data_IF_378459082564
#
_entry.id   IF_378459082564
#
_cell.length_a   1.000
_cell.length_b   1.000
_cell.length_c   1.000
_cell.angle_alpha   90.00
_cell.angle_beta   90.00
_cell.angle_gamma   90.00
#
_symmetry.space_group_name_H-M   'P 1'
#
loop_
_entity.id
_entity.type
_entity.pdbx_description
1 polymer ?
#
# COMPACT_ATOMS: atom_id res chain seq x y z
N UNK A 1 2.05 18.08 -4.87
CA UNK A 1 1.84 16.69 -4.85
C UNK A 1 1.35 16.31 -6.15
N UNK A 2 2.58 15.75 -7.01
CA UNK A 2 2.08 15.66 -9.01
C UNK A 2 1.34 14.17 -8.63
N UNK A 3 0.51 13.78 -9.06
CA UNK A 3 -0.22 12.84 -9.28
C UNK A 3 -0.37 12.07 -10.87
N UNK A 4 -0.28 10.96 -11.08
CA UNK A 4 -0.08 10.35 -12.80
C UNK A 4 -0.90 9.16 -12.66
N UNK A 5 -1.57 8.93 -13.61
CA UNK A 5 -2.50 7.69 -13.92
C UNK A 5 -1.67 6.56 -14.31
N UNK A 6 -1.13 5.34 -14.08
CA UNK A 6 -0.18 4.53 -14.94
C UNK A 6 -0.68 3.40 -15.39
N UNK A 7 -0.43 2.18 -16.05
CA UNK A 7 -0.63 0.85 -16.43
C UNK A 7 0.62 0.32 -15.61
N UNK A 8 -0.05 -1.06 -15.58
CA UNK A 8 0.62 -2.09 -14.54
C UNK A 8 0.41 -3.17 -15.70
N UNK A 9 1.48 -3.97 -15.92
CA UNK A 9 1.58 -5.80 -16.49
C UNK A 9 1.11 -6.78 -15.42
N UNK A 10 1.72 -6.40 -14.27
CA UNK A 10 1.44 -7.50 -13.22
C UNK A 10 1.24 -6.59 -11.93
N UNK A 11 0.30 -6.86 -10.62
CA UNK A 11 0.13 -6.23 -9.52
C UNK A 11 0.61 -7.13 -8.50
N UNK A 12 0.48 -8.52 -8.35
CA UNK A 12 1.12 -9.36 -7.43
C UNK A 12 2.55 -9.78 -7.84
N UNK A 13 3.62 -8.96 -7.33
CA UNK A 13 4.98 -9.08 -7.78
C UNK A 13 5.64 -10.69 -7.14
N UNK A 14 6.02 -11.38 -7.22
CA UNK A 14 6.87 -12.42 -6.19
C UNK A 14 8.02 -11.63 -5.49
N UNK A 15 7.64 -11.83 -4.27
CA UNK A 15 8.67 -11.07 -3.23
C UNK A 15 9.39 -12.33 -2.46
N UNK A 16 10.04 -11.62 -1.54
CA UNK A 16 11.06 -12.75 -0.77
C UNK A 16 10.57 -12.24 1.25
N UNK A 17 9.54 -11.08 0.87
CA UNK A 17 8.94 -10.72 2.53
C UNK A 17 7.50 -11.61 2.52
N UNK A 18 6.82 -12.14 1.67
CA UNK A 18 5.57 -13.36 1.18
C UNK A 18 6.06 -13.50 0.37
N UNK A 19 4.67 -14.52 0.24
CA UNK A 19 4.55 -15.07 -1.90
C UNK A 19 4.84 -13.95 -2.65
N UNK A 20 3.78 -13.00 -2.41
CA UNK A 20 3.71 -11.86 -3.08
C UNK A 20 3.89 -10.51 -2.44
N UNK A 21 3.98 -9.96 -3.52
CA UNK A 21 3.80 -8.16 -3.18
C UNK A 21 3.14 -7.48 -3.66
N UNK A 22 2.28 -6.43 -3.01
CA UNK A 22 0.98 -5.94 -4.00
C UNK A 22 0.89 -4.64 -3.07
N UNK A 23 1.73 -3.44 -4.51
CA UNK A 23 2.01 -2.04 -4.58
C UNK A 23 0.76 -1.07 -5.52
N UNK A 24 -0.19 -0.83 -5.12
CA UNK A 24 -1.40 -0.01 -5.59
C UNK A 24 -0.38 1.19 -6.25
N UNK A 25 0.76 2.00 -5.82
CA UNK A 25 0.92 2.89 -6.18
C UNK A 25 2.47 2.90 -6.40
N UNK A 26 3.16 4.14 -6.91
CA UNK A 26 4.33 4.47 -7.17
C UNK A 26 5.00 5.99 -6.54
N UNK A 27 5.66 6.05 -5.43
CA UNK A 27 5.52 6.75 -4.46
C UNK A 27 4.88 6.79 -3.16
N UNK A 28 5.15 7.85 -2.51
CA UNK A 28 4.60 7.34 -1.69
C UNK A 28 3.95 8.96 -0.46
N UNK A 29 2.76 9.44 -0.32
CA UNK A 29 2.69 10.74 0.52
C UNK A 29 3.07 11.03 1.74
N UNK A 30 2.96 9.68 2.38
CA UNK A 30 3.85 9.79 3.91
C UNK A 30 4.84 10.69 3.98
N UNK A 31 5.67 10.63 3.26
CA UNK A 31 7.53 11.39 2.78
C UNK A 31 8.01 11.12 3.96
N UNK A 32 8.07 9.83 4.85
CA UNK A 32 8.95 9.76 5.99
C UNK A 32 10.60 9.58 5.26
N UNK A 33 11.27 10.45 6.08
CA UNK A 33 12.63 10.68 5.86
C UNK A 33 13.34 9.67 5.50
N UNK A 34 13.17 8.44 6.55
CA UNK A 34 13.99 7.70 6.58
C UNK A 34 13.99 6.31 5.70
N UNK A 35 12.74 6.63 4.66
CA UNK A 35 11.56 6.00 3.37
C UNK A 35 13.07 4.85 2.44
N UNK A 36 13.34 3.71 2.79
CA UNK A 36 14.20 2.70 2.03
C UNK A 36 13.37 2.62 0.40
N UNK A 37 12.20 3.17 0.26
CA UNK A 37 11.49 3.13 -1.02
C UNK A 37 12.48 4.32 -1.94
N UNK A 38 12.86 5.32 -1.39
CA UNK A 38 13.41 6.43 -1.84
C UNK A 38 14.58 5.88 -3.49
N UNK A 39 15.13 4.41 -2.63
CA UNK A 39 16.30 3.83 -3.34
C UNK A 39 15.68 3.15 -4.57
N UNK A 40 14.21 3.12 -4.64
CA UNK A 40 13.39 2.55 -6.30
C UNK A 40 13.65 3.42 -7.29
N UNK A 41 13.91 4.78 -6.76
CA UNK A 41 14.29 5.64 -7.85
C UNK A 41 15.48 5.62 -8.66
N UNK A 42 16.40 4.98 -8.46
CA UNK A 42 17.69 4.50 -9.48
C UNK A 42 17.27 3.24 -10.08
N UNK A 43 16.10 2.88 -10.24
CA UNK A 43 15.25 2.29 -11.15
C UNK A 43 14.18 2.61 -12.07
N UNK A 44 13.67 3.29 -11.11
CA UNK A 44 12.73 3.91 -11.95
C UNK A 44 12.90 5.86 -11.89
N UNK A 45 13.44 5.99 -12.43
CA UNK A 45 13.86 7.78 -12.50
C UNK A 45 12.41 8.16 -12.61
N UNK A 46 12.54 9.60 -11.81
CA UNK A 46 11.35 10.75 -11.32
C UNK A 46 11.65 11.58 -11.06
N UNK A 47 11.33 13.14 -12.10
CA UNK A 47 11.95 14.55 -11.98
C UNK A 47 11.71 15.05 -10.07
N UNK A 48 10.33 14.82 -9.82
CA UNK A 48 10.29 14.77 -8.58
C UNK A 48 10.70 14.08 -7.16
N UNK A 49 10.73 14.40 -6.33
CA UNK A 49 11.48 13.84 -5.02
C UNK A 49 10.83 13.14 -4.97
N UNK A 50 11.11 11.65 -3.79
CA UNK A 50 10.50 10.75 -3.16
C UNK A 50 9.39 11.22 -2.06
N UNK A 51 8.13 11.40 -2.28
CA UNK A 51 7.45 12.18 -1.46
C UNK A 51 6.97 13.30 -1.69
N UNK A 52 7.02 13.74 -3.03
CA UNK A 52 6.67 14.55 -3.87
C UNK A 52 5.48 14.33 -4.95
N UNK A 53 5.88 13.26 -5.62
CA UNK A 53 4.41 12.64 -6.48
C UNK A 53 4.02 10.87 -5.63
N UNK A 54 3.15 10.87 -6.91
CA UNK A 54 2.34 9.46 -6.32
C UNK A 54 1.58 8.68 -7.90
N UNK A 55 2.25 7.85 -8.79
CA UNK A 55 1.97 7.30 -9.53
C UNK A 55 0.99 6.26 -9.59
N UNK A 56 -0.76 6.10 -9.84
CA UNK A 56 -1.39 5.28 -9.52
C UNK A 56 -1.85 4.13 -10.53
N UNK A 57 -1.60 2.59 -10.07
CA UNK A 57 -1.78 1.77 -10.97
C UNK A 57 -3.45 1.40 -11.35
N UNK A 58 -3.60 2.62 -12.16
CA UNK A 58 -5.36 2.51 -12.20
C UNK A 58 -5.59 1.46 -12.81
N UNK A 59 -5.02 0.72 -13.74
CA UNK A 59 -5.79 -0.74 -14.21
C UNK A 59 -5.49 -1.78 -13.10
N UNK A 60 -4.70 -1.77 -12.14
CA UNK A 60 -4.20 -2.92 -11.04
C UNK A 60 -5.85 -3.76 -10.57
N UNK A 61 -7.06 -3.24 -10.41
CA UNK A 61 -8.27 -3.98 -10.42
C UNK A 61 -8.35 -5.13 -11.36
N UNK A 62 -8.45 -4.62 -12.85
CA UNK A 62 -8.54 -5.41 -14.04
C UNK A 62 -7.27 -6.46 -14.03
N UNK A 63 -6.25 -6.08 -13.72
CA UNK A 63 -4.59 -6.89 -13.20
C UNK A 63 -5.04 -8.21 -12.47
N UNK A 64 -5.73 -7.66 -11.35
CA UNK A 64 -5.09 -8.22 -10.23
C UNK A 64 -6.46 -9.79 -10.40
N UNK A 65 -7.64 -9.27 -10.83
CA UNK A 65 -9.25 -10.37 -11.48
C UNK A 65 -8.45 -11.49 -12.18
N UNK A 66 -7.52 -11.09 -12.89
CA UNK A 66 -6.54 -12.31 -14.02
C UNK A 66 -5.63 -12.92 -13.35
N UNK A 67 -5.03 -12.30 -12.50
CA UNK A 67 -3.68 -12.64 -11.90
C UNK A 67 -4.25 -14.35 -10.81
N UNK A 68 -5.08 -13.63 -9.72
CA UNK A 68 -6.26 -14.53 -8.81
C UNK A 68 -6.42 -15.68 -9.62
N UNK A 69 -6.71 -15.40 -10.80
CA UNK A 69 -7.57 -16.94 -11.47
C UNK A 69 -6.46 -17.84 -11.70
N UNK A 70 -4.77 -17.29 -12.06
CA UNK A 70 -3.97 -17.60 -12.85
C UNK A 70 -2.92 -18.83 -12.03
N UNK A 71 -2.93 -17.91 -10.86
CA UNK A 71 -1.53 -17.39 -9.59
C UNK A 71 -2.25 -18.76 -8.05
N UNK A 72 -1.14 -19.37 -7.93
CA UNK A 72 -1.67 -20.35 -6.68
C UNK A 72 -1.99 -19.19 -5.96
N UNK A 73 -2.80 -19.48 -4.72
CA UNK A 73 -3.00 -18.87 -3.74
C UNK A 73 -1.96 -18.78 -2.55
N UNK A 74 -1.67 -17.71 -2.28
CA UNK A 74 -0.65 -17.09 -1.45
C UNK A 74 -0.46 -16.35 -0.35
N UNK A 75 0.57 -15.70 0.42
CA UNK A 75 0.47 -14.51 0.88
C UNK A 75 0.74 -13.12 0.28
N UNK A 76 -0.32 -11.89 0.33
CA UNK A 76 -0.18 -11.03 -0.31
C UNK A 76 0.39 -10.05 0.96
N UNK A 77 1.92 -9.63 0.41
CA UNK A 77 1.99 -8.42 1.12
C UNK A 77 1.79 -6.98 0.90
N UNK A 78 0.86 -6.26 1.14
CA UNK A 78 0.55 -5.21 0.68
C UNK A 78 1.34 -3.89 1.36
N UNK A 79 1.53 -2.71 0.81
CA UNK A 79 3.03 -1.81 1.25
C UNK A 79 4.17 -2.29 1.43
N UNK A 80 4.84 -2.75 0.47
CA UNK A 80 6.67 -3.29 0.51
C UNK A 80 6.94 -1.93 -0.17
N UNK A 81 6.47 -1.57 -0.78
CA UNK A 81 7.36 -0.34 -1.44
C UNK A 81 6.40 1.35 -1.89
N UNK A 82 5.24 0.87 -1.04
CA UNK A 82 4.76 2.16 -0.87
C UNK A 82 3.79 2.31 0.28
N UNK A 83 2.84 3.10 0.92
CA UNK A 83 1.83 2.64 1.78
C UNK A 83 0.32 2.72 1.12
N UNK A 84 -0.08 1.69 0.83
CA UNK A 84 -1.43 1.82 0.38
C UNK A 84 -2.63 2.64 1.08
N UNK A 85 -2.11 3.00 2.31
CA UNK A 85 -3.51 4.01 2.70
C UNK A 85 -2.57 5.44 2.52
N UNK A 86 -2.30 6.04 2.30
CA UNK A 86 -1.24 7.30 2.32
C UNK A 86 -2.75 8.30 1.43
N UNK A 87 -2.22 9.35 2.13
CA UNK A 87 -3.47 10.24 1.85
C UNK A 87 -5.03 10.13 1.06
N UNK A 88 -3.79 10.43 -0.64
CA UNK A 88 -4.84 10.02 -1.62
C UNK A 88 -5.44 8.75 -1.89
N UNK A 89 -5.24 7.80 -0.98
CA UNK A 89 -6.45 6.41 -1.28
C UNK A 89 -7.50 6.64 -0.28
N UNK A 90 -7.71 7.63 0.57
CA UNK A 90 -9.23 8.50 0.86
C UNK A 90 -10.26 8.71 0.09
N UNK A 91 -9.20 9.32 -1.42
CA UNK A 91 -9.73 10.19 -2.47
C UNK A 91 -9.98 9.15 -3.34
N UNK A 92 -9.03 7.71 -3.80
CA UNK A 92 -8.87 7.36 -5.21
C UNK A 92 -9.61 5.50 -4.78
N UNK A 93 -9.45 5.23 -3.57
CA UNK A 93 -9.91 3.70 -3.05
C UNK A 93 -9.31 2.76 -3.75
N UNK A 94 -7.95 2.88 -4.62
CA UNK A 94 -7.94 2.40 -5.64
C UNK A 94 -7.26 0.75 -4.47
N UNK A 95 -6.95 0.87 -3.24
CA UNK A 95 -6.72 -0.34 -1.97
C UNK A 95 -7.79 -0.96 -2.15
N UNK A 96 -8.89 -0.10 -1.71
CA UNK A 96 -10.30 -1.06 -1.16
C UNK A 96 -10.72 -2.15 -2.65
N UNK A 97 -10.70 -1.32 -3.78
CA UNK A 97 -10.88 -2.02 -5.01
C UNK A 97 -9.84 -2.97 -5.10
N UNK A 98 -8.96 -3.40 -5.08
CA UNK A 98 -8.23 -4.40 -4.67
C UNK A 98 -8.65 -5.45 -3.39
N UNK A 99 -8.93 -4.83 -2.24
CA UNK A 99 -9.07 -5.93 -1.32
C UNK A 99 -10.94 -6.45 -1.50
N UNK A 100 -11.77 -5.75 -1.84
CA UNK A 100 -13.38 -6.57 -2.35
C UNK A 100 -12.18 -7.56 -3.65
N UNK A 101 -11.48 -7.52 -4.64
CA UNK A 101 -11.35 -8.52 -5.13
C UNK A 101 -10.31 -10.17 -4.00
N UNK A 102 -9.19 -9.14 -3.76
CA UNK A 102 -8.61 -10.27 -2.58
C UNK A 102 -9.61 -11.23 -1.66
N UNK A 103 -10.39 -10.50 -0.89
CA UNK A 103 -11.49 -11.32 0.41
C UNK A 103 -12.39 -11.73 -0.28
N UNK A 104 -12.54 -11.98 -1.54
CA UNK A 104 -13.21 -13.29 -2.35
C UNK A 104 -12.38 -14.50 -2.85
N UNK A 105 -11.19 -14.71 -2.85
CA UNK A 105 -10.19 -15.31 -2.72
C UNK A 105 -9.50 -15.95 -1.59
N UNK A 106 -8.76 -17.02 -2.25
CA UNK A 106 -7.87 -17.99 -0.95
C UNK A 106 -6.56 -17.05 -0.50
N UNK A 107 -6.11 -15.81 -1.21
CA UNK A 107 -4.77 -15.46 -0.85
C UNK A 107 -5.42 -15.32 0.59
N UNK A 108 -4.22 -14.73 0.92
CA UNK A 108 -3.87 -14.08 2.69
C UNK A 108 -3.33 -12.98 2.41
N UNK A 109 -3.90 -11.76 3.12
CA UNK A 109 -3.24 -10.65 2.70
C UNK A 109 -3.41 -9.88 4.16
N UNK A 110 -1.57 -9.59 4.03
CA UNK A 110 -0.91 -8.84 4.77
C UNK A 110 -0.58 -7.37 4.64
N UNK A 111 -1.38 -6.55 5.57
CA UNK A 111 -1.37 -5.22 5.26
C UNK A 111 -0.25 -4.31 6.39
N UNK A 112 0.42 -3.54 5.90
CA UNK A 112 1.35 -2.65 6.59
C UNK A 112 1.34 -1.49 6.45
N UNK A 113 0.88 -0.63 7.29
CA UNK A 113 0.83 0.75 7.01
C UNK A 113 0.83 2.01 8.24
N UNK A 114 1.01 3.20 8.12
CA UNK A 114 0.91 4.27 8.65
C UNK A 114 -0.03 4.55 8.93
N UNK A 115 -1.06 4.85 8.75
CA UNK A 115 -2.79 5.13 8.40
C UNK A 115 -3.55 4.78 8.97
N UNK A 116 -4.38 5.37 9.87
CA UNK A 116 -5.31 4.94 10.69
C UNK A 116 -7.11 4.83 9.73
N UNK A 117 -6.83 5.11 8.36
CA UNK A 117 -7.41 4.58 6.90
C UNK A 117 -7.79 3.66 6.94
N UNK A 118 -6.60 2.55 6.84
CA UNK A 118 -6.82 1.27 6.90
C UNK A 118 -8.13 0.52 7.95
N UNK A 119 -8.75 1.07 8.82
CA UNK A 119 -9.81 1.52 9.19
C UNK A 119 -11.30 1.26 8.33
N UNK A 120 -11.35 2.03 7.66
CA UNK A 120 -12.25 2.35 6.17
C UNK A 120 -12.93 0.94 5.70
N UNK A 121 -11.74 -0.08 5.78
CA UNK A 121 -11.64 -1.65 4.79
C UNK A 121 -11.66 -2.71 5.88
N UNK A 122 -12.40 -2.41 7.15
CA UNK A 122 -12.62 -3.43 7.98
C UNK A 122 -13.78 -4.54 7.50
N UNK A 123 -14.32 -3.67 6.97
CA UNK A 123 -15.67 -4.61 6.07
C UNK A 123 -15.21 -5.68 4.94
N UNK A 124 -13.87 -5.52 4.45
CA UNK A 124 -13.35 -6.38 3.29
C UNK A 124 -12.57 -7.48 4.16
N UNK A 125 -11.69 -6.67 5.33
CA UNK A 125 -10.44 -7.64 5.43
C UNK A 125 -11.61 -8.58 7.09
N UNK A 126 -12.79 -8.09 7.32
CA UNK A 126 -13.89 -9.13 7.92
C UNK A 126 -14.21 -10.37 7.20
N UNK A 127 -14.18 -10.38 5.87
CA UNK A 127 -14.90 -11.40 4.75
C UNK A 127 -13.88 -12.37 4.97
N UNK A 128 -12.20 -11.77 4.61
CA UNK A 128 -11.05 -12.87 4.66
C UNK A 128 -10.83 -13.76 6.06
N UNK A 129 -11.82 -13.45 6.68
CA UNK A 129 -11.51 -14.11 8.24
C UNK A 129 -10.05 -14.43 8.80
N UNK A 130 -9.63 -15.47 9.20
CA UNK A 130 -8.06 -15.82 8.96
C UNK A 130 -7.09 -15.07 8.35
N UNK A 131 -7.42 -15.26 6.92
CA UNK A 131 -6.57 -15.19 6.35
C UNK A 131 -5.74 -13.85 6.08
N UNK A 132 -6.62 -12.18 6.80
CA UNK A 132 -6.32 -11.60 6.50
C UNK A 132 -5.14 -11.08 8.27
N UNK A 133 -4.55 -10.01 8.06
CA UNK A 133 -3.64 -9.48 9.33
C UNK A 133 -3.67 -8.37 8.64
N UNK A 134 -3.74 -6.91 9.33
CA UNK A 134 -2.92 -5.43 9.70
C UNK A 134 -2.05 -5.35 10.44
N UNK A 135 -0.85 -4.55 10.18
CA UNK A 135 -0.02 -4.33 10.71
C UNK A 135 -0.06 -2.75 10.65
N UNK A 136 0.42 -2.24 11.76
CA UNK A 136 0.68 -0.85 11.68
C UNK A 136 1.57 0.18 12.48
N UNK A 137 2.26 0.73 11.38
CA UNK A 137 3.64 1.07 12.26
C UNK A 137 3.46 2.34 12.68
N UNK A 138 3.98 2.18 14.19
CA UNK A 138 4.22 3.05 15.09
C UNK A 138 5.67 3.37 15.66
N UNK A 139 6.47 4.38 15.02
CA UNK A 139 7.87 4.65 15.14
C UNK A 139 7.97 5.53 16.34
N UNK A 140 7.34 6.50 17.17
CA UNK A 140 7.21 6.63 18.33
C UNK A 140 5.74 7.57 18.79
N UNK A 141 5.69 7.63 20.01
CA UNK A 141 4.32 7.96 20.71
C UNK A 141 4.36 9.47 20.87
N UNK A 142 6.01 10.63 20.56
CA UNK A 142 6.05 11.98 20.50
C UNK A 142 5.49 12.64 19.22
N UNK A 143 4.11 13.01 18.79
CA UNK A 143 3.95 13.70 17.98
C UNK A 143 4.87 14.96 17.98
N UNK A 144 5.25 15.37 18.12
CA UNK A 144 6.60 16.68 17.57
C UNK A 144 7.57 15.89 16.45
N UNK A 145 8.12 14.90 17.27
CA UNK A 145 9.05 13.98 16.39
C UNK A 145 8.44 13.75 15.47
N UNK A 146 7.12 12.75 15.76
CA UNK A 146 6.33 12.63 14.38
C UNK A 146 6.13 13.08 13.45
N UNK A 147 5.82 14.38 13.56
CA UNK A 147 5.75 15.38 12.41
C UNK A 147 6.45 15.65 12.12
N UNK A 148 8.03 15.39 12.48
CA UNK A 148 8.99 15.67 11.73
C UNK A 148 9.53 14.83 11.12
N UNK A 149 9.72 13.54 11.52
CA UNK A 149 10.25 12.21 10.49
C UNK A 149 9.06 11.60 10.28
N UNK A 150 7.88 11.91 9.68
CA UNK A 150 6.71 10.64 8.67
C UNK A 150 5.59 12.05 8.79
N UNK A 151 5.74 13.59 8.10
CA UNK A 151 5.31 14.18 8.25
C UNK A 151 3.62 14.22 8.07
N UNK A 152 3.27 13.39 6.82
CA UNK A 152 1.76 12.86 6.46
C UNK A 152 1.16 11.60 7.17
N UNK A 153 2.07 11.03 7.74
CA UNK A 153 1.47 9.59 8.91
C UNK A 153 -0.09 10.00 9.74
N UNK A 154 -0.47 9.19 9.94
CA UNK A 154 -1.53 9.60 10.94
C UNK A 154 -0.98 9.43 12.40
N UNK A 155 -1.77 10.77 13.09
CA UNK A 155 -1.21 10.58 14.38
C UNK A 155 -1.07 9.17 15.26
N UNK A 156 0.12 9.03 15.87
CA UNK A 156 0.67 7.73 16.21
C UNK A 156 -0.72 7.25 17.58
N UNK A 157 -1.50 8.33 18.24
CA UNK A 157 -2.32 7.49 18.88
C UNK A 157 -3.65 6.94 18.36
N UNK A 158 -3.88 7.43 16.86
CA UNK A 158 -5.00 7.00 15.77
C UNK A 158 -4.93 5.55 14.95
N UNK A 159 -3.41 5.40 15.08
CA UNK A 159 -2.68 4.03 14.27
C UNK A 159 -3.12 3.06 14.64
#
# INVERSE_FOLDING_TARGET
>A
MKVREVTCKSILTKSGISDYSLNPYFGCQHSCVYCYARYLLKYRPHEEAWGEFVDVKVNAPRVLQKEVLRRKPGGVFISSACDAYQPLEEEIELTRRLLRILSETDFQIRILTKSALVRRDVDLLSRAKRRAAVGVTVTTMDERLRKLIEPNASPSKLR
#
